data_IF_484792019628
#
_entry.id   IF_484792019628
#
_cell.length_a   1.000
_cell.length_b   1.000
_cell.length_c   1.000
_cell.angle_alpha   90.00
_cell.angle_beta   90.00
_cell.angle_gamma   90.00
#
_symmetry.space_group_name_H-M   'P 1'
#
loop_
_entity.id
_entity.type
_entity.pdbx_description
1 polymer ?
#
# COMPACT_ATOMS: atom_id res chain seq x y z
N UNK A 1 -12.04 -16.42 5.28
CA UNK A 1 -12.89 -15.49 5.92
C UNK A 1 -13.27 -13.98 5.72
N UNK A 2 -14.76 -14.44 4.72
CA UNK A 2 -14.73 -13.38 3.53
C UNK A 2 -15.21 -12.40 4.75
N UNK A 3 -15.34 -11.18 4.73
CA UNK A 3 -15.30 -9.81 5.43
C UNK A 3 -14.88 -9.23 6.31
N UNK A 4 -14.09 -10.46 7.22
CA UNK A 4 -13.42 -10.06 8.29
C UNK A 4 -12.88 -9.13 8.24
N UNK A 5 -12.18 -8.84 7.32
CA UNK A 5 -11.09 -7.88 7.49
C UNK A 5 -11.40 -6.25 6.61
N UNK A 6 -12.18 -6.91 5.70
CA UNK A 6 -12.71 -6.08 4.83
C UNK A 6 -13.05 -4.46 5.42
N UNK A 7 -13.77 -5.03 6.62
CA UNK A 7 -14.33 -3.55 7.22
C UNK A 7 -13.39 -2.45 7.58
N UNK A 8 -11.80 -2.57 7.62
CA UNK A 8 -11.29 -1.66 8.03
C UNK A 8 -11.04 -0.64 7.05
N UNK A 9 -11.47 -0.83 5.39
CA UNK A 9 -11.14 -0.10 4.91
C UNK A 9 -9.55 -0.69 3.83
N UNK A 10 -9.42 0.36 3.13
CA UNK A 10 -7.88 0.11 2.06
C UNK A 10 -6.77 0.36 2.83
N UNK A 11 -6.19 -0.80 2.40
CA UNK A 11 -4.66 -0.86 2.92
C UNK A 11 -3.68 0.02 1.47
N UNK A 12 -2.70 0.85 2.09
CA UNK A 12 -1.65 1.22 1.15
C UNK A 12 -0.49 1.19 2.04
N UNK A 13 -0.13 0.76 0.48
CA UNK A 13 1.52 0.52 1.18
C UNK A 13 2.74 1.27 0.00
N UNK A 14 3.35 2.06 0.71
CA UNK A 14 4.63 2.36 0.32
C UNK A 14 5.80 1.26 0.20
N UNK A 15 6.58 1.88 -1.13
CA UNK A 15 7.33 0.80 -1.40
C UNK A 15 6.56 -0.74 -1.55
N UNK A 16 5.43 -1.07 -2.24
CA UNK A 16 4.88 -1.89 -2.22
C UNK A 16 6.11 -2.97 -3.07
N UNK A 17 6.91 -2.69 -3.59
CA UNK A 17 7.60 -3.91 -5.04
C UNK A 17 8.62 -4.34 -3.47
N UNK A 18 8.51 -4.07 -2.42
CA UNK A 18 9.43 -4.22 -1.87
C UNK A 18 9.54 -5.72 -1.36
N UNK A 19 10.70 -6.40 -1.22
CA UNK A 19 10.78 -8.17 -0.81
C UNK A 19 9.89 -8.15 0.36
N UNK A 20 9.73 -7.52 1.52
CA UNK A 20 8.88 -8.40 2.58
C UNK A 20 7.59 -7.91 2.51
N UNK A 21 7.45 -6.33 1.86
CA UNK A 21 6.12 -5.95 1.53
C UNK A 21 5.46 -6.12 0.18
N UNK A 22 5.65 -6.48 -0.72
CA UNK A 22 5.15 -7.65 -1.53
C UNK A 22 4.70 -8.97 -1.23
N UNK A 23 5.40 -9.03 -0.18
CA UNK A 23 4.87 -11.05 0.30
C UNK A 23 3.94 -10.42 1.65
N UNK A 24 3.82 -9.35 2.49
CA UNK A 24 2.56 -8.91 3.23
C UNK A 24 1.17 -8.73 2.41
N UNK A 25 1.44 -7.44 1.45
CA UNK A 25 0.27 -7.06 0.49
C UNK A 25 -0.20 -8.26 -0.41
N UNK A 26 0.12 -9.30 -1.12
CA UNK A 26 -0.51 -10.62 -1.02
C UNK A 26 -1.44 -11.18 -0.43
N UNK A 27 -0.55 -11.58 0.59
CA UNK A 27 -1.36 -12.14 1.76
C UNK A 27 -2.79 -11.64 2.29
N UNK A 28 -2.25 -9.79 2.84
CA UNK A 28 -3.41 -9.47 2.88
C UNK A 28 -4.63 -9.06 1.77
N UNK A 29 -4.08 -9.40 0.07
CA UNK A 29 -5.22 -9.68 -0.50
C UNK A 29 -5.74 -11.00 -0.68
N UNK A 30 -5.02 -11.59 -0.78
CA UNK A 30 -5.47 -12.86 -0.84
C UNK A 30 -6.92 -13.31 0.67
N UNK A 31 -6.60 -12.51 1.55
CA UNK A 31 -7.47 -12.73 2.45
C UNK A 31 -8.78 -12.05 2.73
N UNK A 32 -8.64 -10.99 1.55
CA UNK A 32 -9.96 -10.40 0.82
C UNK A 32 -9.55 -8.86 1.35
N UNK A 33 -8.66 -8.18 1.98
CA UNK A 33 -8.48 -6.81 2.43
C UNK A 33 -8.22 -6.03 1.11
N UNK A 34 -9.04 -4.95 1.00
CA UNK A 34 -8.57 -3.59 -0.45
C UNK A 34 -6.81 -3.26 -0.06
N UNK A 35 -6.30 -3.85 -0.94
CA UNK A 35 -4.94 -3.48 -1.20
C UNK A 35 -4.34 -2.80 -1.81
N UNK A 36 -3.77 -1.36 -1.68
CA UNK A 36 -3.27 -0.27 -2.79
C UNK A 36 -1.61 -0.01 -2.99
N UNK A 37 -1.21 0.11 -3.24
CA UNK A 37 -0.08 1.07 -3.33
C UNK A 37 0.87 1.89 -4.19
N UNK A 38 2.16 1.76 -3.65
CA UNK A 38 2.84 2.33 -4.65
C UNK A 38 4.38 1.87 -4.26
N UNK A 39 4.70 2.71 -5.69
CA UNK A 39 5.97 2.19 -5.63
C UNK A 39 7.57 3.47 -6.54
N UNK A 40 8.55 3.19 -6.35
CA UNK A 40 8.93 4.57 -7.10
C UNK A 40 9.64 3.66 -8.23
N UNK A 41 9.89 2.83 -8.76
CA UNK A 41 9.61 2.19 -10.16
C UNK A 41 9.20 0.78 -10.46
N UNK A 42 9.08 0.68 -11.69
CA UNK A 42 7.77 -0.82 -11.63
C UNK A 42 8.83 -1.78 -11.84
N UNK A 43 8.71 -2.86 -11.55
CA UNK A 43 9.35 -4.30 -11.21
C UNK A 43 8.43 -4.92 -11.61
N UNK A 44 9.07 -6.41 -11.57
CA UNK A 44 8.21 -7.86 -12.10
C UNK A 44 7.38 -8.25 -10.61
N UNK A 45 8.17 -7.81 -9.49
CA UNK A 45 6.86 -8.07 -8.52
C UNK A 45 5.77 -6.55 -8.65
N UNK A 46 5.82 -5.73 -8.37
CA UNK A 46 4.83 -4.45 -8.89
C UNK A 46 3.79 -5.32 -10.24
N UNK A 47 4.62 -5.87 -11.56
CA UNK A 47 3.53 -5.92 -12.27
C UNK A 47 2.44 -7.49 -11.81
N UNK A 48 2.83 -8.22 -10.88
CA UNK A 48 2.47 -9.09 -10.46
C UNK A 48 1.42 -9.00 -9.68
N UNK A 49 1.87 -7.52 -9.00
CA UNK A 49 0.72 -7.79 -7.72
C UNK A 49 -0.70 -7.00 -8.16
N UNK A 50 -0.29 -5.99 -9.30
CA UNK A 50 -0.99 -5.27 -10.50
C UNK A 50 -2.08 -6.38 -10.93
N UNK A 51 -1.42 -7.86 -11.56
CA UNK A 51 -2.19 -8.64 -12.52
C UNK A 51 -2.88 -9.42 -11.18
N UNK A 52 -2.36 -9.41 -10.03
CA UNK A 52 -3.79 -10.25 -8.83
C UNK A 52 -5.18 -8.73 -8.50
N UNK A 53 -4.98 -7.83 -9.22
CA UNK A 53 -6.18 -6.76 -9.06
C UNK A 53 -5.61 -5.79 -8.40
N UNK A 54 -4.30 -5.63 -7.59
CA UNK A 54 -3.91 -4.08 -6.84
C UNK A 54 -3.75 -3.04 -7.89
N UNK A 55 -4.03 -2.19 -7.12
CA UNK A 55 -4.02 -1.03 -8.19
C UNK A 55 -2.66 -0.35 -7.50
N UNK A 56 -2.09 -0.12 -8.18
CA UNK A 56 -0.59 0.07 -7.73
C UNK A 56 -0.04 1.44 -8.38
N UNK A 57 0.26 2.69 -7.89
CA UNK A 57 0.65 3.54 -8.91
C UNK A 57 2.28 4.26 -8.88
N UNK A 58 2.99 4.21 -9.69
CA UNK A 58 4.78 4.51 -9.79
C UNK A 58 4.83 5.96 -9.83
N UNK A 59 5.79 6.18 -8.82
CA UNK A 59 5.94 7.31 -8.25
C UNK A 59 5.10 7.91 -6.91
N UNK A 60 5.57 8.65 -6.07
CA UNK A 60 5.08 8.77 -4.63
C UNK A 60 4.09 10.16 -4.93
N UNK A 61 3.65 10.24 -4.41
CA UNK A 61 2.35 11.13 -4.19
C UNK A 61 1.62 10.95 -3.37
N UNK A 62 0.72 12.39 -2.75
CA UNK A 62 -0.30 12.01 -1.81
C UNK A 62 -1.32 11.86 -2.12
N UNK A 63 -1.70 11.98 -3.34
CA UNK A 63 -2.88 11.92 -3.94
C UNK A 63 -3.27 10.47 -4.51
N UNK A 64 -2.21 9.30 -3.78
CA UNK A 64 -1.80 7.85 -3.86
C UNK A 64 -2.87 7.22 -3.14
N UNK A 65 -2.55 8.30 -1.89
CA UNK A 65 -3.49 7.63 -0.77
C UNK A 65 -5.30 7.44 -0.98
N UNK A 66 -5.51 8.80 -1.62
CA UNK A 66 -7.34 8.15 -1.34
C UNK A 66 -7.92 8.23 -0.46
N UNK A 67 -8.38 6.89 -0.40
CA UNK A 67 -9.53 6.88 1.02
C UNK A 67 -8.34 6.20 1.96
N UNK A 68 -7.49 5.20 1.62
CA UNK A 68 -6.77 4.50 2.96
C UNK A 68 -6.99 4.91 3.93
N UNK A 69 -7.62 3.80 4.68
CA UNK A 69 -7.62 3.33 6.27
C UNK A 69 -6.69 2.99 7.41
N UNK A 70 -5.39 3.23 6.58
CA UNK A 70 -4.14 2.63 6.75
C UNK A 70 -3.21 2.58 5.87
N UNK A 71 -1.68 3.07 6.69
CA UNK A 71 -0.80 2.91 5.55
C UNK A 71 0.41 1.95 6.12
N UNK A 72 0.90 0.94 5.72
CA UNK A 72 2.22 0.38 5.58
C UNK A 72 3.00 0.75 4.67
N UNK A 73 4.17 0.72 5.95
CA UNK A 73 5.50 1.41 5.23
C UNK A 73 6.42 0.78 5.93
N UNK A 74 7.47 0.54 5.39
CA UNK A 74 9.14 0.06 5.93
C UNK A 74 9.93 1.23 6.46
N UNK A 75 11.04 0.72 7.43
CA UNK A 75 11.93 1.31 7.66
C UNK A 75 13.06 2.18 6.65
N UNK A 76 12.78 1.66 5.74
CA UNK A 76 13.57 2.51 4.57
C UNK A 76 12.87 3.68 3.99
N UNK A 77 11.51 4.03 4.34
CA UNK A 77 10.69 4.97 3.92
C UNK A 77 11.18 5.89 4.50
N UNK A 78 11.51 7.11 4.75
CA UNK A 78 11.04 8.26 5.29
C UNK A 78 10.05 9.06 5.13
N UNK A 79 9.52 10.08 6.50
CA UNK A 79 8.68 10.35 7.21
C UNK A 79 8.07 11.55 6.02
N UNK A 80 9.50 11.90 5.41
CA UNK A 80 9.32 12.63 4.06
C UNK A 80 8.61 12.73 3.14
N UNK A 81 8.74 11.51 2.66
CA UNK A 81 8.01 10.86 1.35
C UNK A 81 6.34 11.32 1.41
N UNK A 82 5.76 12.05 0.50
CA UNK A 82 4.82 12.70 0.11
C UNK A 82 3.96 11.64 1.18
N UNK A 83 3.55 10.49 0.70
CA UNK A 83 2.58 9.63 1.12
C UNK A 83 2.28 9.71 2.94
N UNK A 84 3.67 8.88 3.09
CA UNK A 84 3.76 8.88 4.61
C UNK A 84 3.42 10.47 5.31
N UNK A 85 4.19 11.56 4.72
CA UNK A 85 3.67 12.85 4.93
C UNK A 85 2.49 12.99 5.29
N UNK A 86 1.36 12.98 4.21
CA UNK A 86 -0.32 13.37 4.08
C UNK A 86 -0.95 12.15 5.43
N UNK A 87 -0.21 10.59 5.51
CA UNK A 87 -0.76 10.19 6.22
C UNK A 87 -0.33 10.79 7.76
N UNK A 88 0.15 10.83 8.04
CA UNK A 88 0.41 11.28 9.28
C UNK A 88 -0.46 12.41 9.66
N UNK A 89 -0.18 14.05 8.46
CA UNK A 89 -1.06 14.91 8.49
C UNK A 89 -2.60 14.42 8.81
N UNK A 90 -3.04 13.92 7.85
CA UNK A 90 -4.56 13.15 8.17
C UNK A 90 -4.88 12.57 9.05
N UNK A 91 -3.77 11.95 9.75
CA UNK A 91 -3.96 11.08 10.95
C UNK A 91 -4.86 10.08 10.74
N UNK A 92 -3.94 9.52 9.38
CA UNK A 92 -4.37 7.89 9.32
C UNK A 92 -2.87 7.08 10.41
N UNK A 93 -2.84 6.02 10.61
CA UNK A 93 -2.25 5.15 11.10
C UNK A 93 -1.39 4.84 10.36
N UNK A 94 0.03 5.15 10.35
CA UNK A 94 0.88 4.69 9.56
C UNK A 94 1.56 3.46 10.51
#
# INVERSE_FOLDING_TARGET
VKGVGTDIGTIHFVGIGGIGMSGIAEVMHNLGYRVQGSDIAESARVEALRASGMTIAIGHDAANLGDAAVVVTSTAVRRTNPEVAAALENRIPV
#
